data_IF_028283812828
#
_entry.id   IF_028283812828
#
_cell.length_a   1.000
_cell.length_b   1.000
_cell.length_c   1.000
_cell.angle_alpha   90.00
_cell.angle_beta   90.00
_cell.angle_gamma   90.00
#
_symmetry.space_group_name_H-M   'P 1'
#
loop_
_entity.id
_entity.type
_entity.pdbx_description
1 polymer ?
#
# COMPACT_ATOMS: atom_id res chain seq x y z
N UNK A 1 82.58 27.57 11.47
CA UNK A 1 81.23 27.41 12.17
C UNK A 1 80.40 26.20 11.22
N UNK A 2 80.56 24.83 11.30
CA UNK A 2 79.71 23.88 11.62
C UNK A 2 78.75 23.78 11.14
N UNK A 3 77.99 23.00 9.94
CA UNK A 3 78.36 21.32 10.34
C UNK A 3 77.67 20.35 9.39
N UNK A 4 78.29 19.30 8.44
CA UNK A 4 78.13 18.24 8.49
C UNK A 4 78.45 17.01 8.73
N UNK A 5 78.06 15.72 8.93
CA UNK A 5 78.29 14.80 9.26
C UNK A 5 77.68 13.38 8.23
N UNK A 6 78.44 12.76 7.81
CA UNK A 6 77.98 11.70 6.44
C UNK A 6 77.37 10.52 7.40
N UNK A 7 76.76 9.15 6.12
CA UNK A 7 76.75 7.89 6.24
C UNK A 7 75.97 7.33 7.22
N UNK A 8 74.58 6.96 7.13
CA UNK A 8 74.19 5.20 6.59
C UNK A 8 73.27 4.62 6.19
N UNK A 9 73.71 4.02 4.67
CA UNK A 9 72.87 3.01 4.10
C UNK A 9 72.49 1.83 4.81
N UNK A 10 70.78 1.95 4.36
CA UNK A 10 70.22 0.37 3.89
C UNK A 10 69.25 0.52 3.37
N UNK A 11 68.95 -0.41 2.23
CA UNK A 11 67.80 -0.74 1.14
C UNK A 11 66.74 0.21 0.57
N UNK A 12 67.68 -0.07 -0.77
CA UNK A 12 66.78 -0.13 -2.09
C UNK A 12 66.02 -1.51 -2.11
N UNK A 13 64.83 -1.25 -2.60
CA UNK A 13 63.90 -2.14 -2.73
C UNK A 13 63.08 -1.71 -3.75
N UNK A 14 63.02 -2.35 -5.28
CA UNK A 14 62.57 -2.25 -6.95
C UNK A 14 60.44 -2.21 -6.28
N UNK A 15 60.22 -0.86 -7.61
CA UNK A 15 59.03 -1.19 -7.83
C UNK A 15 58.55 -2.83 -7.65
N UNK A 16 57.02 -2.40 -7.78
CA UNK A 16 55.95 -3.81 -7.87
C UNK A 16 56.12 -4.69 -7.19
N UNK A 17 54.46 -4.11 -6.94
CA UNK A 17 53.65 -5.40 -6.11
C UNK A 17 53.37 -5.38 -4.67
N UNK A 18 52.15 -4.55 -4.87
CA UNK A 18 51.22 -4.97 -3.28
C UNK A 18 50.43 -3.41 -3.08
N UNK A 19 49.05 -3.24 -3.71
CA UNK A 19 47.89 -3.53 -3.35
C UNK A 19 47.73 -3.53 -2.01
N UNK A 20 46.99 -2.49 -1.89
CA UNK A 20 46.43 -2.41 -0.38
C UNK A 20 47.45 -1.01 0.67
N UNK A 21 47.00 0.41 -0.49
CA UNK A 21 47.02 1.44 0.02
C UNK A 21 45.19 1.91 0.70
N UNK A 22 45.30 2.37 1.99
CA UNK A 22 44.18 2.68 2.38
C UNK A 22 44.22 4.73 1.59
N UNK A 23 43.13 4.68 1.10
CA UNK A 23 42.72 6.19 0.63
C UNK A 23 42.54 7.34 2.15
N UNK A 24 44.13 7.74 2.41
CA UNK A 24 43.62 9.45 2.86
C UNK A 24 43.68 10.25 1.87
N UNK A 25 42.90 10.31 1.55
CA UNK A 25 42.51 11.53 0.62
C UNK A 25 41.08 11.98 0.53
N UNK A 26 41.08 13.43 1.55
CA UNK A 26 39.18 13.63 1.19
C UNK A 26 38.58 13.64 -0.04
N UNK A 27 37.17 13.27 0.24
CA UNK A 27 36.18 12.93 -0.91
C UNK A 27 35.22 14.47 -0.38
N UNK A 28 35.49 15.04 -1.36
CA UNK A 28 34.10 16.68 -1.38
C UNK A 28 33.16 15.91 -2.28
N UNK A 29 31.81 15.90 -1.89
CA UNK A 29 30.68 15.86 -3.01
C UNK A 29 30.18 17.09 -2.99
N UNK A 30 30.07 17.47 -4.35
CA UNK A 30 29.45 18.99 -4.32
C UNK A 30 28.19 18.16 -4.59
N UNK A 31 26.82 19.20 -3.74
CA UNK A 31 25.75 19.04 -4.85
C UNK A 31 25.22 20.56 -4.70
N UNK A 32 24.77 21.04 -5.05
CA UNK A 32 24.68 22.46 -5.29
C UNK A 32 23.70 23.06 -4.33
N UNK A 33 23.66 24.40 -4.03
CA UNK A 33 22.98 25.40 -3.72
C UNK A 33 22.86 25.23 -1.70
N UNK A 34 23.91 26.16 -1.42
CA UNK A 34 24.11 26.08 -0.05
C UNK A 34 25.37 25.63 0.60
N UNK A 35 26.12 25.80 0.92
CA UNK A 35 27.38 25.80 2.07
C UNK A 35 27.11 25.87 3.61
N UNK A 36 26.63 24.22 3.62
CA UNK A 36 26.53 24.13 5.23
C UNK A 36 27.84 23.94 5.57
N UNK A 37 28.92 25.16 6.12
CA UNK A 37 29.56 25.54 7.37
C UNK A 37 30.22 24.35 7.95
N UNK A 38 31.00 23.55 7.42
CA UNK A 38 31.47 22.64 8.39
C UNK A 38 32.32 23.17 9.74
N UNK A 39 31.97 24.33 10.47
CA UNK A 39 32.55 24.51 11.26
C UNK A 39 32.26 23.69 12.75
N UNK A 40 33.71 23.42 12.70
CA UNK A 40 34.06 22.63 14.24
C UNK A 40 33.03 21.27 14.62
N UNK A 41 33.07 20.15 14.13
CA UNK A 41 32.44 18.92 14.79
C UNK A 41 33.70 18.32 15.74
N UNK A 42 34.48 18.62 16.26
CA UNK A 42 35.42 18.11 16.89
C UNK A 42 35.38 18.23 18.60
N UNK A 43 33.92 18.66 18.87
CA UNK A 43 33.18 18.22 20.40
C UNK A 43 32.46 17.42 20.52
N UNK A 44 31.74 16.91 19.70
CA UNK A 44 30.67 15.46 19.89
C UNK A 44 30.98 14.19 19.81
N UNK A 45 31.65 13.45 20.75
CA UNK A 45 31.58 11.97 20.06
C UNK A 45 30.43 11.13 20.82
N UNK A 46 30.11 10.75 19.98
CA UNK A 46 28.77 9.38 20.30
C UNK A 46 27.47 9.72 19.54
N UNK A 47 26.37 9.95 20.94
CA UNK A 47 25.23 10.30 20.35
C UNK A 47 24.66 11.59 19.83
N UNK A 48 25.73 13.15 19.96
CA UNK A 48 25.19 13.74 19.29
C UNK A 48 25.39 14.15 17.36
N UNK A 49 26.30 13.00 17.08
CA UNK A 49 26.46 12.05 15.57
C UNK A 49 25.59 11.66 15.06
N UNK A 50 24.87 10.51 16.26
CA UNK A 50 24.06 9.93 15.35
C UNK A 50 22.72 10.78 15.32
N UNK A 51 22.18 11.79 16.44
CA UNK A 51 21.13 12.22 16.47
C UNK A 51 21.21 13.24 14.97
N UNK A 52 22.05 13.89 14.72
CA UNK A 52 22.75 14.69 13.99
C UNK A 52 22.13 14.18 12.35
N UNK A 53 22.84 12.90 11.98
CA UNK A 53 22.96 11.77 11.24
C UNK A 53 21.75 11.23 11.31
N UNK A 54 20.76 11.18 12.48
CA UNK A 54 19.26 10.86 12.16
C UNK A 54 18.43 12.08 11.91
N UNK A 55 18.37 13.27 12.40
CA UNK A 55 17.88 14.87 11.39
C UNK A 55 18.23 14.51 10.18
N UNK A 56 19.54 14.99 9.54
CA UNK A 56 20.06 14.95 8.37
C UNK A 56 19.16 14.10 7.08
N UNK A 57 18.96 12.47 7.84
CA UNK A 57 18.04 11.79 7.35
C UNK A 57 16.68 11.62 7.30
N UNK A 58 16.24 12.09 8.61
CA UNK A 58 14.39 12.48 8.21
C UNK A 58 14.18 13.88 7.53
N UNK A 59 15.04 14.84 7.57
CA UNK A 59 15.36 15.96 6.42
C UNK A 59 15.43 15.69 4.97
N UNK A 60 15.79 14.69 4.51
CA UNK A 60 15.91 13.97 3.23
C UNK A 60 15.02 13.38 3.07
N UNK A 61 14.09 13.04 3.77
CA UNK A 61 12.88 12.02 3.51
C UNK A 61 11.72 12.96 3.54
N UNK A 62 11.94 13.61 4.23
CA UNK A 62 10.91 15.34 4.10
C UNK A 62 10.75 16.02 3.97
N UNK A 63 12.55 16.62 2.61
CA UNK A 63 12.34 17.16 1.05
C UNK A 63 11.74 16.67 0.24
N UNK A 64 11.84 15.23 0.15
CA UNK A 64 10.96 14.74 -0.70
C UNK A 64 9.41 14.78 -0.33
N UNK A 65 8.61 15.04 0.02
CA UNK A 65 7.48 15.44 0.04
C UNK A 65 7.54 16.70 0.17
N UNK A 66 7.94 17.56 0.15
CA UNK A 66 7.90 18.97 0.38
C UNK A 66 7.87 19.65 -1.25
N UNK A 67 7.07 19.13 -1.94
CA UNK A 67 6.87 19.41 -3.48
C UNK A 67 6.32 21.12 -3.63
N UNK A 68 5.97 21.40 -4.83
CA UNK A 68 5.25 22.74 -5.16
C UNK A 68 3.57 21.96 -5.22
N UNK A 69 3.85 20.88 -5.70
CA UNK A 69 2.22 20.26 -5.91
C UNK A 69 1.86 20.04 -4.50
N UNK A 70 2.67 19.18 -3.59
CA UNK A 70 2.04 18.70 -2.47
C UNK A 70 1.50 20.16 -1.48
N UNK A 71 2.64 21.00 -1.76
CA UNK A 71 2.04 21.87 -0.87
C UNK A 71 1.04 23.43 -0.74
N UNK A 72 0.52 22.72 -2.83
CA UNK A 72 -0.95 23.60 -3.22
C UNK A 72 -1.60 22.88 -2.61
N UNK A 73 -1.30 21.45 -3.18
CA UNK A 73 -2.66 20.31 -2.90
C UNK A 73 -3.48 20.68 -0.96
N UNK A 74 -2.53 20.38 -0.48
CA UNK A 74 -2.27 20.49 1.12
C UNK A 74 -2.79 21.95 1.82
N UNK A 75 -2.57 22.75 1.25
CA UNK A 75 -2.44 24.36 1.92
C UNK A 75 -4.14 25.00 1.64
N UNK A 76 -4.73 24.67 0.85
CA UNK A 76 -6.39 25.31 0.93
C UNK A 76 -6.87 24.35 1.35
N UNK A 77 -7.93 25.12 0.99
CA UNK A 77 -9.17 24.73 1.96
C UNK A 77 -10.87 24.66 0.93
N UNK A 78 -10.41 23.81 0.16
CA UNK A 78 -11.24 24.13 -1.09
C UNK A 78 -12.43 22.80 -1.20
N UNK A 79 -12.51 21.88 -0.45
CA UNK A 79 -13.38 20.52 -0.31
C UNK A 79 -13.19 20.03 0.72
N UNK A 80 -14.29 20.13 1.01
CA UNK A 80 -14.47 18.89 2.62
C UNK A 80 -14.61 17.27 2.47
N UNK A 81 -13.55 16.79 3.23
CA UNK A 81 -13.20 15.39 2.97
C UNK A 81 -14.04 14.77 3.63
N UNK A 82 -15.44 15.05 4.18
CA UNK A 82 -16.15 14.31 4.65
C UNK A 82 -17.18 13.68 3.34
N UNK A 83 -17.02 13.08 2.61
CA UNK A 83 -17.88 12.38 1.53
C UNK A 83 -19.11 12.13 1.36
N UNK A 84 -19.23 11.66 2.71
CA UNK A 84 -20.25 10.48 3.19
C UNK A 84 -21.24 11.62 3.86
N UNK A 85 -20.87 13.19 4.00
CA UNK A 85 -22.00 13.69 4.71
C UNK A 85 -23.23 14.10 3.68
N UNK A 86 -24.61 14.81 4.38
CA UNK A 86 -25.98 14.12 3.58
C UNK A 86 -26.46 15.50 3.26
N UNK A 87 -25.69 16.75 3.74
CA UNK A 87 -25.90 17.62 2.92
C UNK A 87 -25.22 18.28 1.32
N UNK A 88 -23.75 17.83 1.68
CA UNK A 88 -22.90 17.48 0.29
C UNK A 88 -22.10 16.39 0.18
N UNK A 89 -22.90 15.06 -0.58
CA UNK A 89 -22.33 13.97 -0.70
C UNK A 89 -21.63 14.49 -1.73
N UNK A 90 -20.14 14.01 -1.71
CA UNK A 90 -19.05 13.83 -3.09
C UNK A 90 -18.57 12.20 -3.20
N UNK A 91 -17.95 11.98 -3.73
CA UNK A 91 -16.72 10.98 -4.40
C UNK A 91 -15.47 11.56 -4.38
N UNK A 92 -14.54 10.80 -3.63
CA UNK A 92 -13.22 10.82 -3.55
C UNK A 92 -12.21 10.00 -4.22
N UNK A 93 -11.87 10.18 -5.41
CA UNK A 93 -11.47 9.15 -6.53
C UNK A 93 -9.56 9.30 -5.92
N UNK A 94 -8.81 8.42 -5.36
CA UNK A 94 -7.43 8.68 -5.37
C UNK A 94 -6.81 7.53 -6.43
N UNK A 95 -6.47 7.96 -7.36
CA UNK A 95 -5.42 7.64 -8.75
C UNK A 95 -4.27 8.13 -8.09
N UNK A 96 -3.05 6.81 -8.13
CA UNK A 96 -1.60 7.07 -8.20
C UNK A 96 -1.05 6.32 -9.12
N UNK A 97 0.15 7.14 -9.26
CA UNK A 97 1.17 6.74 -10.39
C UNK A 97 2.16 6.23 -10.10
N UNK A 98 2.54 4.53 -10.76
CA UNK A 98 3.28 4.26 -10.24
C UNK A 98 4.64 4.51 -9.88
N UNK A 99 5.39 5.92 -10.92
CA UNK A 99 6.21 6.19 -10.97
C UNK A 99 6.07 7.29 -9.78
N UNK A 100 5.91 8.23 -9.35
CA UNK A 100 5.89 8.39 -8.44
C UNK A 100 5.00 8.28 -6.82
N UNK A 101 4.46 6.34 -6.88
CA UNK A 101 3.70 6.45 -5.80
C UNK A 101 4.86 6.36 -4.34
N UNK A 102 6.45 6.22 -4.51
CA UNK A 102 6.74 6.26 -2.82
C UNK A 102 7.10 8.14 -2.11
N UNK A 103 6.55 8.75 -3.19
CA UNK A 103 6.17 10.54 -2.72
C UNK A 103 5.04 10.56 -2.21
N UNK A 104 4.33 10.24 -3.32
CA UNK A 104 2.73 10.54 -3.12
C UNK A 104 2.13 9.17 -1.98
N UNK A 105 2.52 7.91 -1.61
CA UNK A 105 1.94 7.12 -0.75
C UNK A 105 1.90 7.93 0.73
N UNK A 106 2.52 8.70 1.49
CA UNK A 106 2.26 9.19 2.75
C UNK A 106 0.97 10.20 2.43
N UNK A 107 1.45 11.28 1.65
CA UNK A 107 0.05 12.02 1.07
C UNK A 107 -1.11 11.64 1.35
N UNK A 108 -1.19 10.43 0.28
CA UNK A 108 -2.42 9.63 -0.15
C UNK A 108 -2.92 8.83 1.12
N UNK A 109 -1.76 8.51 2.49
CA UNK A 109 -2.58 7.59 3.38
C UNK A 109 -2.95 8.86 4.88
N UNK A 110 -1.91 9.92 4.60
CA UNK A 110 -2.84 10.81 5.32
C UNK A 110 -4.23 11.58 4.84
N UNK A 111 -4.67 11.71 3.40
CA UNK A 111 -5.95 11.88 2.61
C UNK A 111 -6.60 10.81 4.09
N UNK A 112 -6.60 9.23 3.37
CA UNK A 112 -7.29 8.05 3.73
C UNK A 112 -7.38 7.72 5.29
N UNK A 113 -6.47 8.52 6.09
CA UNK A 113 -6.60 8.17 7.31
C UNK A 113 -7.76 9.61 7.82
N UNK A 114 -7.88 10.64 7.08
CA UNK A 114 -8.51 11.53 7.52
C UNK A 114 -10.22 11.09 7.17
N UNK A 115 -10.31 10.99 6.00
CA UNK A 115 -11.11 10.52 5.29
C UNK A 115 -12.02 8.87 6.19
N UNK A 116 -11.37 8.41 6.26
CA UNK A 116 -11.52 6.59 7.11
C UNK A 116 -12.16 7.61 8.85
N UNK A 117 -11.61 8.63 9.34
CA UNK A 117 -12.32 9.11 11.04
C UNK A 117 -13.17 9.65 10.33
N UNK A 118 -13.58 10.41 9.42
CA UNK A 118 -15.20 11.19 8.54
C UNK A 118 -16.20 9.95 8.45
N UNK A 119 -16.10 9.46 7.92
CA UNK A 119 -16.59 7.96 7.57
C UNK A 119 -17.38 7.28 9.04
N UNK A 120 -16.67 7.23 10.03
CA UNK A 120 -16.59 6.16 11.16
C UNK A 120 -17.38 7.09 11.70
N UNK A 121 -18.26 7.96 11.24
CA UNK A 121 -19.09 9.12 12.79
C UNK A 121 -20.66 8.36 12.62
N UNK A 122 -21.77 8.88 13.35
CA UNK A 122 -22.99 8.94 12.70
C UNK A 122 -23.59 9.15 12.00
N UNK A 123 -24.74 9.03 11.19
CA UNK A 123 -25.66 9.88 10.91
C UNK A 123 -25.03 9.91 9.41
N UNK A 124 -24.22 9.48 8.45
CA UNK A 124 -23.62 9.67 7.20
C UNK A 124 -24.53 8.94 6.11
N UNK A 125 -24.33 8.85 5.43
CA UNK A 125 -25.02 8.65 3.96
C UNK A 125 -24.27 7.04 4.17
N UNK A 126 -24.87 6.04 3.88
CA UNK A 126 -24.55 4.77 3.60
C UNK A 126 -22.84 4.85 2.31
N UNK A 127 -21.63 4.51 2.82
CA UNK A 127 -20.47 4.48 2.02
C UNK A 127 -19.70 3.46 1.82
N UNK A 128 -18.99 3.39 1.15
CA UNK A 128 -18.23 2.32 0.27
C UNK A 128 -16.84 3.07 0.20
N UNK A 129 -16.06 2.53 1.03
CA UNK A 129 -14.60 2.41 0.30
C UNK A 129 -13.78 1.09 -0.49
N UNK A 130 -13.55 1.65 -1.80
CA UNK A 130 -13.14 0.81 -2.33
C UNK A 130 -11.50 1.06 -3.17
N UNK A 131 -10.89 -0.68 -2.41
CA UNK A 131 -9.44 -0.37 -2.97
C UNK A 131 -8.89 -1.42 -3.86
N UNK A 132 -8.40 -1.22 -5.34
CA UNK A 132 -8.62 -1.78 -5.99
C UNK A 132 -7.66 -2.74 -5.60
N UNK A 133 -6.07 -2.29 -5.05
CA UNK A 133 -5.29 -3.21 -4.59
C UNK A 133 -4.61 -2.45 -2.92
N UNK A 134 -4.66 -3.21 -1.93
CA UNK A 134 -4.38 -2.59 -0.57
C UNK A 134 -2.87 -2.82 -0.63
N UNK A 135 -2.01 -3.21 -1.33
CA UNK A 135 -0.71 -3.04 -0.81
C UNK A 135 -0.17 -1.38 -1.23
N UNK A 136 -0.82 -0.70 -2.42
CA UNK A 136 -1.04 0.88 -3.01
C UNK A 136 -0.93 1.78 -1.78
N UNK A 137 -1.20 1.33 -0.72
CA UNK A 137 -1.89 2.36 0.12
C UNK A 137 -1.74 2.04 1.84
N UNK A 138 -1.63 2.30 2.40
CA UNK A 138 -1.57 1.98 3.86
C UNK A 138 -2.18 2.53 4.52
N UNK A 139 -2.91 1.46 4.93
CA UNK A 139 -4.58 2.29 5.72
C UNK A 139 -4.10 2.12 7.56
N UNK A 140 -4.04 3.18 8.19
CA UNK A 140 -3.94 3.25 9.95
C UNK A 140 -4.99 2.54 10.29
N UNK A 141 -4.92 1.62 11.19
CA UNK A 141 -6.12 0.95 11.88
C UNK A 141 -7.12 0.14 11.18
N UNK A 142 -7.03 -0.22 9.73
CA UNK A 142 -7.84 -0.98 8.96
C UNK A 142 -8.73 -2.08 9.86
N UNK A 143 -8.36 -2.83 10.85
CA UNK A 143 -8.87 -3.76 11.50
C UNK A 143 -9.97 -3.12 12.18
N UNK A 144 -9.69 -2.07 12.84
CA UNK A 144 -10.39 -1.39 13.67
C UNK A 144 -11.63 -0.40 13.10
N UNK A 145 -11.37 0.03 11.61
CA UNK A 145 -12.04 0.46 10.78
C UNK A 145 -13.44 -0.52 10.54
N UNK A 146 -12.65 -1.58 10.27
CA UNK A 146 -13.63 -3.02 9.66
C UNK A 146 -14.30 -3.34 10.71
N UNK A 147 -13.65 -3.43 12.11
CA UNK A 147 -15.04 -3.72 13.04
C UNK A 147 -16.06 -3.08 13.44
N UNK A 148 -15.94 -1.05 13.41
CA UNK A 148 -16.74 -0.85 13.19
C UNK A 148 -17.72 0.31 12.57
N UNK A 149 -17.36 -0.41 10.87
CA UNK A 149 -17.73 -0.47 10.07
C UNK A 149 -19.27 -0.30 9.73
N UNK A 150 -19.91 -1.91 10.37
CA UNK A 150 -21.17 -2.47 10.15
C UNK A 150 -21.83 -1.14 11.15
N UNK A 151 -22.03 -0.64 12.11
CA UNK A 151 -22.70 0.45 12.75
C UNK A 151 -22.52 1.35 12.06
N UNK A 152 -21.67 1.96 11.50
CA UNK A 152 -21.74 3.10 10.42
C UNK A 152 -22.34 3.19 9.13
N UNK A 153 -22.45 2.12 8.74
CA UNK A 153 -23.12 1.56 7.34
C UNK A 153 -21.91 1.82 6.27
N UNK A 154 -21.12 1.51 6.82
CA UNK A 154 -19.57 1.47 6.11
C UNK A 154 -19.40 0.35 5.31
N UNK A 155 -19.34 0.14 3.92
CA UNK A 155 -18.37 -1.26 3.55
C UNK A 155 -17.21 -0.74 2.77
N UNK A 156 -16.39 -2.26 2.90
CA UNK A 156 -14.98 -1.52 2.52
C UNK A 156 -14.90 -2.89 1.69
N UNK A 157 -14.23 -2.77 0.61
CA UNK A 157 -13.92 -3.94 -0.52
C UNK A 157 -12.13 -3.66 -0.78
N UNK A 158 -11.56 -4.67 -0.45
CA UNK A 158 -10.27 -4.81 -0.23
C UNK A 158 -9.80 -5.52 -1.50
N UNK A 159 -9.05 -5.33 -3.00
CA UNK A 159 -8.19 -6.37 -3.49
C UNK A 159 -7.30 -6.38 -3.13
N UNK A 160 -6.63 -7.59 -2.97
CA UNK A 160 -5.23 -7.99 -2.98
C UNK A 160 -5.08 -9.40 -4.15
N UNK A 161 -3.63 -8.95 -4.32
CA UNK A 161 -2.94 -10.07 -5.02
C UNK A 161 -2.91 -11.17 -4.79
N UNK A 162 -2.17 -11.45 -3.76
CA UNK A 162 -2.46 -12.80 -2.42
C UNK A 162 -2.02 -12.09 -0.94
N UNK A 163 -2.25 -13.05 0.29
CA UNK A 163 -2.51 -12.98 1.37
C UNK A 163 -1.19 -12.76 1.71
N UNK A 164 0.22 -13.17 1.23
CA UNK A 164 1.54 -12.68 1.48
C UNK A 164 1.97 -11.34 1.93
N UNK A 165 1.29 -10.49 0.88
CA UNK A 165 1.52 -9.19 0.52
C UNK A 165 0.89 -8.30 1.69
N UNK A 166 -0.51 -8.80 2.03
CA UNK A 166 -1.62 -8.09 3.12
C UNK A 166 -0.43 -8.52 4.58
N UNK A 167 0.10 -9.60 4.40
CA UNK A 167 1.03 -10.02 5.85
C UNK A 167 2.08 -8.98 6.28
N UNK A 168 2.87 -8.50 5.00
CA UNK A 168 4.04 -7.62 4.91
C UNK A 168 3.89 -6.43 4.77
N UNK A 169 2.52 -5.93 4.68
CA UNK A 169 2.27 -4.58 5.14
C UNK A 169 1.80 -4.01 6.42
N UNK A 170 1.29 -5.02 7.14
CA UNK A 170 0.36 -5.31 8.40
C UNK A 170 0.82 -5.76 9.47
N UNK A 171 2.01 -7.09 8.83
CA UNK A 171 2.32 -7.69 9.78
C UNK A 171 1.35 -8.87 10.11
N UNK A 172 1.61 -10.01 10.50
CA UNK A 172 1.06 -11.67 10.33
C UNK A 172 0.02 -11.40 11.06
N UNK A 173 0.26 -10.87 12.65
CA UNK A 173 -1.12 -10.54 13.44
C UNK A 173 -2.12 -9.88 12.98
N UNK A 174 -2.00 -8.75 12.29
CA UNK A 174 -3.02 -7.65 11.78
C UNK A 174 -3.35 -8.47 10.51
N UNK A 175 -2.81 -9.28 9.65
CA UNK A 175 -3.16 -9.40 8.71
C UNK A 175 -4.67 -10.69 8.84
N UNK A 176 -3.90 -11.41 9.72
CA UNK A 176 -5.12 -12.61 10.43
C UNK A 176 -6.29 -12.18 10.86
N UNK A 177 -6.01 -10.94 11.52
CA UNK A 177 -7.36 -10.23 12.09
C UNK A 177 -8.34 -9.50 11.27
N UNK A 178 -7.66 -8.97 10.39
CA UNK A 178 -8.01 -8.67 8.84
C UNK A 178 -9.19 -9.86 8.04
N UNK A 179 -8.08 -10.68 8.09
CA UNK A 179 -9.16 -12.05 7.14
C UNK A 179 -10.07 -12.62 7.88
N UNK A 180 -9.99 -12.42 9.27
CA UNK A 180 -11.20 -12.94 10.35
C UNK A 180 -12.17 -12.36 10.61
N UNK A 181 -12.02 -10.91 10.06
CA UNK A 181 -13.47 -9.94 10.42
C UNK A 181 -13.91 -9.94 8.61
N UNK A 182 -13.33 -10.16 7.79
CA UNK A 182 -13.89 -10.05 6.44
C UNK A 182 -14.71 -11.16 6.01
N UNK A 183 -15.90 -10.92 6.16
CA UNK A 183 -17.34 -12.28 6.09
C UNK A 183 -17.78 -12.39 4.28
N UNK A 184 -17.06 -11.44 2.86
CA UNK A 184 -17.47 -11.89 2.50
C UNK A 184 -16.04 -11.93 1.57
N UNK A 185 -16.08 -13.33 0.22
CA UNK A 185 -14.28 -13.59 0.23
C UNK A 185 -14.49 -13.65 -1.18
N UNK A 186 -13.94 -13.49 -2.06
CA UNK A 186 -14.32 -13.66 -3.75
C UNK A 186 -12.63 -13.83 -4.23
N UNK A 187 -12.64 -14.80 -4.33
CA UNK A 187 -11.19 -14.91 -4.99
C UNK A 187 -11.04 -15.73 -6.68
N UNK A 188 -10.41 -15.34 -7.30
CA UNK A 188 -9.80 -15.44 -8.77
C UNK A 188 -9.01 -16.74 -8.95
N UNK A 189 -7.88 -17.31 -9.47
CA UNK A 189 -6.98 -18.07 -9.66
C UNK A 189 -5.89 -17.17 -8.35
N UNK A 190 -5.31 -18.54 -7.52
CA UNK A 190 -4.75 -18.07 -6.51
C UNK A 190 -3.47 -18.91 -6.35
N UNK A 191 -2.16 -18.51 -6.42
CA UNK A 191 -0.74 -19.27 -5.88
C UNK A 191 0.29 -19.45 -4.83
N UNK A 192 -0.02 -18.35 -3.96
CA UNK A 192 0.38 -18.67 -3.08
C UNK A 192 0.14 -20.09 -2.18
N UNK A 193 0.85 -20.91 -1.42
CA UNK A 193 0.33 -21.97 -1.09
C UNK A 193 -0.62 -21.78 0.32
N UNK A 194 0.28 -20.47 0.91
CA UNK A 194 -0.58 -19.81 2.06
C UNK A 194 -1.97 -19.25 1.79
N UNK A 195 -2.77 -18.62 0.71
CA UNK A 195 -3.70 -18.20 0.24
C UNK A 195 -4.56 -19.36 -0.11
N UNK A 196 -4.20 -20.10 -0.61
CA UNK A 196 -4.87 -21.63 -1.36
C UNK A 196 -5.33 -22.23 -0.02
N UNK A 197 -4.15 -22.78 1.01
CA UNK A 197 -4.27 -23.53 2.15
C UNK A 197 -5.65 -22.32 3.20
N UNK A 198 -5.52 -21.03 3.17
CA UNK A 198 -6.55 -20.32 3.72
C UNK A 198 -8.16 -20.12 2.87
N UNK A 199 -7.92 -19.97 1.57
CA UNK A 199 -9.07 -20.25 0.85
C UNK A 199 -9.75 -21.84 1.14
N UNK A 200 -9.16 -23.34 1.06
CA UNK A 200 -9.58 -24.16 1.08
C UNK A 200 -10.05 -24.28 2.26
N UNK A 201 -9.44 -23.63 3.41
CA UNK A 201 -10.07 -23.92 4.78
C UNK A 201 -11.28 -22.97 4.94
N UNK A 202 -11.57 -21.82 4.07
CA UNK A 202 -12.73 -20.80 4.40
C UNK A 202 -13.46 -21.46 3.65
N UNK A 203 -13.76 -22.70 2.75
CA UNK A 203 -14.72 -23.42 2.03
C UNK A 203 -14.90 -24.81 2.92
N UNK A 204 -14.41 -24.58 3.82
CA UNK A 204 -14.10 -26.08 4.38
C UNK A 204 -14.39 -27.16 3.84
N UNK A 205 -15.00 -28.49 4.91
CA UNK A 205 -14.97 -29.78 4.13
C UNK A 205 -15.99 -30.13 4.28
N UNK A 206 -16.42 -31.46 3.23
CA UNK A 206 -17.64 -32.50 2.80
C UNK A 206 -17.36 -33.91 2.89
N UNK A 207 -18.09 -34.68 3.69
CA UNK A 207 -18.66 -35.88 3.32
C UNK A 207 -18.24 -36.42 1.81
N UNK A 208 -17.35 -37.06 1.55
CA UNK A 208 -17.05 -37.42 0.10
C UNK A 208 -17.23 -39.03 0.28
N UNK A 209 -18.13 -39.94 -0.41
CA UNK A 209 -18.12 -40.98 -0.54
C UNK A 209 -17.19 -41.41 -1.94
N UNK A 210 -16.47 -42.43 -1.74
CA UNK A 210 -15.84 -43.10 -2.57
C UNK A 210 -15.69 -44.37 -2.66
N UNK A 211 -16.55 -44.69 -4.16
CA UNK A 211 -16.74 -45.84 -4.54
C UNK A 211 -15.49 -46.41 -5.56
N UNK A 212 -14.79 -47.40 -4.62
CA UNK A 212 -13.59 -48.48 -5.26
C UNK A 212 -14.82 -49.56 -5.88
N UNK A 213 -14.79 -49.52 -7.44
CA UNK A 213 -15.45 -50.96 -8.19
C UNK A 213 -14.25 -51.82 -8.72
N UNK A 214 -14.01 -52.64 -7.90
CA UNK A 214 -13.03 -54.12 -8.53
C UNK A 214 -14.47 -55.40 -9.34
N UNK A 215 -13.87 -55.04 -10.78
CA UNK A 215 -14.84 -56.01 -11.56
C UNK A 215 -13.85 -57.56 -11.60
N UNK A 216 -14.19 -58.50 -11.50
CA UNK A 216 -13.48 -59.95 -11.83
C UNK A 216 -15.01 -60.51 -12.51
N UNK A 217 -13.98 -61.55 -13.02
CA UNK A 217 -15.35 -62.03 -14.94
C UNK A 217 -16.48 -62.70 -14.22
N UNK A 218 -16.59 -63.20 -12.47
CA UNK A 218 -17.95 -63.79 -12.28
C UNK A 218 -18.27 -62.75 -10.78
N UNK A 219 -17.92 -61.33 -10.99
CA UNK A 219 -18.14 -60.85 -9.36
C UNK A 219 -17.50 -59.83 -9.60
N UNK A 220 -18.99 -58.52 -9.18
CA UNK A 220 -18.29 -56.96 -9.05
C UNK A 220 -17.99 -56.81 -7.67
N UNK A 221 -16.93 -56.19 -6.72
CA UNK A 221 -17.14 -56.10 -5.65
C UNK A 221 -17.07 -54.22 -5.31
N UNK A 222 -18.03 -54.16 -5.32
CA UNK A 222 -18.25 -52.23 -4.63
C UNK A 222 -18.06 -51.97 -3.11
N UNK A 223 -16.25 -51.54 -3.01
CA UNK A 223 -16.17 -50.73 -1.62
C UNK A 223 -16.43 -49.55 -1.24
N UNK A 224 -16.70 -48.90 -0.20
CA UNK A 224 -17.64 -48.01 -0.20
C UNK A 224 -16.64 -46.93 0.92
N UNK A 225 -15.85 -45.69 1.13
CA UNK A 225 -14.96 -45.36 1.95
C UNK A 225 -15.78 -43.97 2.29
N UNK A 226 -15.96 -43.86 3.29
CA UNK A 226 -16.47 -42.27 3.57
C UNK A 226 -15.37 -41.59 4.03
N UNK A 227 -14.87 -40.34 3.46
CA UNK A 227 -13.51 -39.43 3.68
C UNK A 227 -14.09 -37.81 3.86
N UNK A 228 -13.99 -37.07 4.67
CA UNK A 228 -14.12 -35.74 4.93
C UNK A 228 -12.90 -34.95 3.82
N UNK A 229 -13.38 -34.15 2.88
CA UNK A 229 -12.57 -33.77 1.48
C UNK A 229 -13.13 -32.35 1.90
N UNK A 230 -11.94 -31.35 1.04
CA UNK A 230 -12.38 -30.06 0.90
C UNK A 230 -13.15 -29.65 -0.25
N UNK A 231 -14.16 -29.15 -0.01
CA UNK A 231 -15.34 -28.59 -0.71
C UNK A 231 -14.54 -28.01 -2.08
N UNK A 232 -13.35 -27.09 -1.86
CA UNK A 232 -12.79 -26.83 -3.12
C UNK A 232 -11.30 -26.91 -2.69
N UNK A 233 -10.65 -28.19 -3.58
CA UNK A 233 -9.54 -28.67 -3.22
C UNK A 233 -8.18 -27.30 -3.56
N UNK A 234 -7.51 -27.00 -3.39
CA UNK A 234 -6.24 -25.85 -3.63
C UNK A 234 -5.57 -26.18 -5.06
N UNK A 235 -6.16 -27.53 -5.70
CA UNK A 235 -5.41 -27.70 -7.37
C UNK A 235 -6.98 -26.81 -7.87
N UNK A 236 -7.70 -26.86 -7.45
CA UNK A 236 -8.98 -26.40 -8.09
C UNK A 236 -8.80 -25.15 -8.26
N UNK A 237 -8.72 -24.21 -7.39
CA UNK A 237 -8.39 -23.16 -7.11
C UNK A 237 -7.01 -22.06 -7.61
N UNK A 238 -6.09 -22.95 -7.66
CA UNK A 238 -4.99 -22.71 -8.53
C UNK A 238 -5.10 -23.20 -10.04
N UNK A 239 -6.05 -23.95 -10.62
CA UNK A 239 -5.91 -24.01 -12.08
C UNK A 239 -7.50 -23.31 -12.35
N UNK A 240 -8.04 -22.43 -11.79
CA UNK A 240 -9.04 -21.54 -12.22
C UNK A 240 -8.88 -20.79 -13.55
N UNK A 241 -9.57 -21.06 -14.69
CA UNK A 241 -9.31 -19.53 -15.71
C UNK A 241 -9.75 -18.55 -15.23
N UNK A 242 -9.14 -17.79 -16.25
CA UNK A 242 -9.72 -16.21 -16.49
C UNK A 242 -11.20 -15.96 -16.40
N UNK A 243 -11.68 -15.21 -15.91
CA UNK A 243 -12.94 -15.02 -15.40
C UNK A 243 -13.91 -15.77 -15.09
N UNK A 244 -13.12 -16.85 -14.27
CA UNK A 244 -13.43 -18.13 -13.13
C UNK A 244 -13.60 -17.22 -11.42
N UNK A 245 -14.51 -17.63 -10.80
CA UNK A 245 -14.33 -17.19 -9.32
C UNK A 245 -14.85 -18.30 -8.58
N UNK A 246 -14.44 -18.36 -7.38
CA UNK A 246 -14.93 -19.24 -6.34
C UNK A 246 -14.99 -17.70 -4.82
N UNK A 247 -16.26 -17.92 -4.21
CA UNK A 247 -16.37 -17.56 -3.08
C UNK A 247 -17.48 -17.43 -2.40
N UNK A 248 -17.28 -17.04 -0.56
CA UNK A 248 -17.87 -16.92 0.09
C UNK A 248 -18.94 -15.71 0.64
N UNK A 249 -20.11 -16.01 0.65
CA UNK A 249 -20.77 -15.08 1.07
C UNK A 249 -21.73 -15.02 2.31
N UNK A 250 -21.61 -14.19 3.42
CA UNK A 250 -22.08 -14.28 4.24
C UNK A 250 -24.30 -13.60 4.26
N UNK A 251 -24.24 -14.44 4.86
CA UNK A 251 -26.23 -14.60 4.50
C UNK A 251 -26.32 -14.05 5.77
N UNK A 252 -27.39 -12.92 5.58
CA UNK A 252 -28.24 -11.86 6.69
C UNK A 252 -28.94 -13.07 7.49
N UNK A 253 -28.77 -12.63 8.82
CA UNK A 253 -30.03 -13.13 9.18
C UNK A 253 -31.25 -13.27 9.46
N UNK A 254 -32.20 -14.08 9.17
CA UNK A 254 -33.44 -13.53 8.44
C UNK A 254 -34.13 -14.45 7.50
N UNK A 255 -33.40 -14.91 6.35
CA UNK A 255 -33.55 -16.78 5.61
C UNK A 255 -33.21 -17.81 6.35
N UNK A 256 -34.56 -18.03 7.59
CA UNK A 256 -34.57 -19.31 8.13
C UNK A 256 -34.66 -20.54 7.21
N UNK A 257 -35.81 -20.51 6.09
CA UNK A 257 -36.80 -21.31 5.26
C UNK A 257 -35.58 -22.25 4.56
N UNK A 258 -34.52 -21.41 4.29
CA UNK A 258 -33.02 -22.54 3.49
C UNK A 258 -32.20 -21.93 3.69
N UNK A 259 -31.19 -22.40 4.20
CA UNK A 259 -29.43 -22.11 4.20
C UNK A 259 -29.34 -22.05 2.81
N UNK A 260 -29.17 -21.95 1.56
CA UNK A 260 -28.41 -21.85 0.15
C UNK A 260 -27.47 -21.94 0.66
N UNK A 261 -26.18 -22.70 -0.20
CA UNK A 261 -24.85 -22.94 0.01
C UNK A 261 -24.62 -20.99 0.14
N UNK A 262 -23.48 -20.86 0.96
CA UNK A 262 -22.67 -19.60 0.46
C UNK A 262 -21.71 -19.45 0.14
N UNK A 263 -21.26 -20.32 -0.62
CA UNK A 263 -20.31 -20.91 -2.18
C UNK A 263 -20.49 -20.81 -3.41
N UNK A 264 -19.84 -19.86 -4.08
CA UNK A 264 -20.44 -19.95 -5.34
C UNK A 264 -18.70 -20.57 -6.25
N UNK A 265 -19.21 -21.19 -7.01
CA UNK A 265 -18.19 -20.93 -8.29
C UNK A 265 -19.09 -20.55 -9.94
N UNK A 266 -18.79 -19.69 -10.47
CA UNK A 266 -19.14 -18.64 -11.58
C UNK A 266 -17.79 -18.71 -11.91
N UNK A 267 -18.94 -18.07 -13.69
CA UNK A 267 -17.95 -17.96 -14.19
C UNK A 267 -18.71 -16.34 -15.00
N UNK A 268 -18.12 -15.22 -15.02
CA UNK A 268 -18.27 -13.80 -15.05
C UNK A 268 -18.69 -13.91 -16.69
N UNK A 269 -19.92 -13.19 -16.41
CA UNK A 269 -20.72 -12.99 -18.03
C UNK A 269 -20.52 -11.51 -18.25
N UNK A 270 -19.98 -11.06 -18.85
CA UNK A 270 -19.96 -9.39 -19.24
C UNK A 270 -20.52 -9.32 -20.55
N UNK A 271 -21.59 -8.54 -20.63
CA UNK A 271 -22.46 -7.96 -21.59
C UNK A 271 -21.23 -6.89 -22.41
N UNK A 272 -20.04 -6.67 -23.26
CA UNK A 272 -19.31 -6.24 -23.67
C UNK A 272 -20.07 -5.38 -25.13
N UNK A 273 -20.98 -5.33 -24.93
CA UNK A 273 -21.99 -4.77 -26.54
C UNK A 273 -22.56 -3.57 -25.37
N UNK A 274 -23.23 -3.75 -23.77
CA UNK A 274 -23.91 -2.59 -23.14
C UNK A 274 -22.85 -2.17 -22.67
N UNK A 275 -21.68 -2.50 -22.18
CA UNK A 275 -20.26 -1.68 -21.78
C UNK A 275 -20.22 -0.67 -22.45
N UNK A 276 -19.65 -1.21 -23.89
CA UNK A 276 -18.89 0.11 -24.76
C UNK A 276 -20.26 0.49 -25.44
N UNK A 277 -21.51 0.58 -24.95
CA UNK A 277 -22.63 1.92 -25.06
C UNK A 277 -22.60 2.73 -24.03
N UNK A 278 -21.96 2.28 -22.40
CA UNK A 278 -22.25 3.00 -21.81
C UNK A 278 -20.84 3.92 -21.74
N UNK A 279 -19.94 3.04 -22.21
CA UNK A 279 -18.29 4.35 -22.34
C UNK A 279 -18.73 5.36 -23.48
N UNK A 280 -19.65 4.98 -24.52
CA UNK A 280 -19.74 6.09 -25.64
C UNK A 280 -20.53 6.97 -24.69
N UNK A 281 -21.11 7.06 -23.14
CA UNK A 281 -22.06 7.90 -22.61
C UNK A 281 -21.33 8.61 -21.56
N UNK A 282 -19.69 8.49 -21.62
CA UNK A 282 -19.25 9.11 -20.48
C UNK A 282 -18.67 10.23 -21.12
N UNK A 283 -18.89 11.19 -19.62
CA UNK A 283 -18.61 12.97 -19.90
C UNK A 283 -16.94 12.80 -19.25
N UNK A 284 -16.64 13.70 -19.81
CA UNK A 284 -15.57 14.02 -19.63
C UNK A 284 -15.33 14.76 -18.18
N UNK A 285 -14.30 14.27 -17.18
CA UNK A 285 -14.46 15.43 -16.27
C UNK A 285 -13.96 16.79 -16.01
N UNK A 286 -15.08 17.37 -15.30
CA UNK A 286 -15.10 19.23 -15.11
C UNK A 286 -13.68 19.58 -14.79
N UNK A 287 -12.74 20.37 -15.56
CA UNK A 287 -11.81 20.68 -15.06
C UNK A 287 -11.47 21.75 -14.21
N UNK A 288 -11.82 21.28 -13.08
CA UNK A 288 -12.02 22.78 -11.47
C UNK A 288 -10.54 23.57 -12.03
N UNK A 289 -9.67 23.32 -11.67
CA UNK A 289 -8.60 23.75 -11.64
C UNK A 289 -7.49 23.69 -13.66
N UNK A 290 -7.76 25.23 -13.92
CA UNK A 290 -6.78 25.25 -14.90
C UNK A 290 -5.53 26.64 -14.90
N UNK A 291 -4.18 26.09 -15.02
CA UNK A 291 -3.49 26.84 -14.93
C UNK A 291 -2.78 27.59 -16.30
N UNK A 292 -3.80 27.52 -17.51
CA UNK A 292 -3.42 28.25 -18.24
C UNK A 292 -2.42 27.52 -19.15
N UNK A 293 -1.29 28.11 -19.03
CA UNK A 293 0.31 27.43 -19.62
C UNK A 293 1.10 26.82 -18.67
N UNK A 294 1.85 26.21 -18.99
CA UNK A 294 2.95 25.50 -17.78
C UNK A 294 3.73 26.30 -17.38
N UNK A 295 4.09 27.46 -17.94
CA UNK A 295 5.10 28.87 -16.94
C UNK A 295 4.55 29.44 -16.64
N UNK A 296 2.84 29.65 -16.77
CA UNK A 296 1.76 29.97 -15.69
C UNK A 296 1.61 29.19 -14.22
N UNK A 297 1.39 27.91 -14.69
CA UNK A 297 1.27 26.67 -13.56
C UNK A 297 2.66 27.10 -12.50
N UNK A 298 3.61 27.00 -13.15
CA UNK A 298 5.18 27.15 -12.53
C UNK A 298 5.35 28.36 -11.63
N UNK A 299 5.13 29.29 -12.21
CA UNK A 299 4.99 30.94 -11.36
C UNK A 299 3.64 30.80 -9.86
N UNK A 300 2.43 30.01 -10.58
CA UNK A 300 1.54 30.00 -9.72
C UNK A 300 2.09 29.34 -8.45
N UNK A 301 2.84 28.26 -8.46
CA UNK A 301 2.83 26.99 -7.71
C UNK A 301 4.14 27.43 -7.07
N UNK A 302 5.67 27.90 -7.28
CA UNK A 302 6.25 28.53 -6.69
C UNK A 302 5.77 29.76 -5.75
N UNK A 303 4.51 30.46 -6.70
CA UNK A 303 4.02 31.41 -5.10
C UNK A 303 3.72 31.15 -3.95
N UNK A 304 3.06 29.96 -4.16
CA UNK A 304 2.07 29.25 -2.82
C UNK A 304 3.52 28.75 -2.41
N UNK A 305 4.01 27.93 -3.03
CA UNK A 305 5.43 27.25 -2.24
C UNK A 305 5.92 28.71 -1.22
N UNK A 306 6.72 29.41 -1.87
CA UNK A 306 7.11 30.62 -0.96
C UNK A 306 6.21 30.96 0.04
N UNK A 307 4.94 32.03 -0.09
CA UNK A 307 4.21 32.07 0.68
C UNK A 307 4.25 31.64 2.11
N UNK A 308 4.17 29.80 2.00
CA UNK A 308 3.91 29.12 3.04
C UNK A 308 5.30 29.14 4.24
N UNK A 309 6.30 29.06 3.18
CA UNK A 309 7.51 29.56 3.73
C UNK A 309 7.55 30.79 4.76
N UNK A 310 7.10 31.70 4.01
CA UNK A 310 7.10 33.28 4.70
C UNK A 310 6.23 33.21 5.80
N UNK A 311 5.17 32.75 5.81
CA UNK A 311 4.13 32.44 7.06
C UNK A 311 4.38 31.53 7.82
N UNK A 312 5.45 30.11 7.91
CA UNK A 312 5.95 29.73 8.75
C UNK A 312 7.09 29.99 9.64
N UNK A 313 7.68 30.82 8.86
CA UNK A 313 8.73 32.17 8.87
C UNK A 313 8.29 32.77 10.34
N UNK A 314 7.10 33.45 9.90
CA UNK A 314 6.66 34.37 10.98
C UNK A 314 6.12 33.58 12.13
N UNK A 315 5.39 32.83 12.13
CA UNK A 315 4.83 31.80 13.01
C UNK A 315 6.15 31.58 14.25
N UNK A 316 7.35 31.15 13.78
CA UNK A 316 8.58 30.69 14.23
C UNK A 316 9.01 32.22 15.22
N UNK A 317 9.02 33.09 14.36
CA UNK A 317 9.52 34.91 15.30
C UNK A 317 8.45 34.99 16.15
N UNK A 318 6.92 34.35 16.11
CA UNK A 318 6.41 34.26 17.20
C UNK A 318 6.50 34.00 17.96
N UNK A 319 7.46 32.46 18.45
CA UNK A 319 7.72 31.64 19.41
C UNK A 319 9.08 31.51 19.96
N UNK A 320 10.34 32.29 19.09
CA UNK A 320 10.75 32.55 19.19
C UNK A 320 11.52 33.64 20.18
#
# INVERSE_FOLDING_TARGET
MFSMPSQNTRRKVRLNEKVESRVRGDLYARFGGECLETYHCKKWQGAGCLAYGQMASLKVQLSRLATKESFWVFSGNDFNLKVSDKKDPSYLIIANNPKTQSMNSALNALIINRLTRLVNTKGNYPTSIIVDECPTLYFYQLATLLSTARSNKVSICLGLQELPQLEEQYGKATAKTITSIIGNTLSGQAKAPETLDWLQKLFGKVKQVKEGVTIRRNETTINMNEQMDFVIPASKISSLQAGTLVGQVALDFGQEDNFPTAMYHCKTNLDLKKIKKEEEAYKELPKVYNFGTADNREKLLQKNFKRIYDEVETVIEQYV
#
